data_IF_588065378132
#
_entry.id   IF_588065378132
#
_cell.length_a   1.000
_cell.length_b   1.000
_cell.length_c   1.000
_cell.angle_alpha   90.00
_cell.angle_beta   90.00
_cell.angle_gamma   90.00
#
_symmetry.space_group_name_H-M   'P 1'
#
loop_
_entity.id
_entity.type
_entity.pdbx_description
1 polymer ?
#
# COMPACT_ATOMS: atom_id res chain seq x y z
N UNK A 1 -17.82 -10.01 -4.75
CA UNK A 1 -16.51 -10.24 -4.33
C UNK A 1 -16.39 -10.84 -3.44
N UNK A 2 -15.87 -11.96 -3.35
CA UNK A 2 -15.48 -12.99 -1.76
C UNK A 2 -14.43 -12.61 -1.12
N UNK A 3 -15.21 -12.41 0.25
CA UNK A 3 -14.19 -12.07 1.20
C UNK A 3 -13.07 -12.62 1.21
N UNK A 4 -12.50 -13.78 1.26
CA UNK A 4 -10.85 -14.33 0.70
C UNK A 4 -10.25 -13.40 0.18
N UNK A 5 -10.66 -12.92 -0.96
CA UNK A 5 -10.38 -11.84 -1.63
C UNK A 5 -9.81 -11.01 -1.35
N UNK A 6 -10.30 -10.15 -0.59
CA UNK A 6 -10.06 -9.02 0.13
C UNK A 6 -8.82 -9.16 1.13
N UNK A 7 -9.37 -10.42 2.25
CA UNK A 7 -8.38 -10.25 2.93
C UNK A 7 -6.86 -10.89 2.46
N UNK A 8 -6.89 -11.65 1.14
CA UNK A 8 -5.57 -12.13 0.70
C UNK A 8 -5.19 -10.75 0.49
N UNK A 9 -5.56 -9.71 -0.36
CA UNK A 9 -5.08 -8.55 -0.69
C UNK A 9 -4.56 -7.93 -0.29
N UNK A 10 -5.19 -7.84 1.40
CA UNK A 10 -4.52 -6.74 2.34
C UNK A 10 -3.49 -7.93 3.30
N UNK A 11 -3.19 -8.73 2.48
CA UNK A 11 -2.04 -9.80 3.72
C UNK A 11 -0.73 -9.41 3.35
N UNK A 12 -0.90 -8.70 2.41
CA UNK A 12 0.64 -7.87 1.89
C UNK A 12 0.82 -7.04 2.27
N UNK A 13 2.46 -6.62 2.96
CA UNK A 13 2.53 -5.63 3.54
C UNK A 13 2.46 -4.19 2.42
N UNK A 14 2.92 -4.35 1.30
CA UNK A 14 3.01 -3.12 0.66
C UNK A 14 1.54 -2.77 0.29
N UNK A 15 0.90 -4.13 0.38
CA UNK A 15 -0.57 -3.93 -0.47
C UNK A 15 -1.38 -2.87 0.74
N UNK A 16 -0.71 -3.41 1.86
CA UNK A 16 -1.34 -2.41 3.15
C UNK A 16 -1.06 -1.04 3.25
N UNK A 17 -0.27 -0.91 2.63
CA UNK A 17 0.85 0.82 3.07
C UNK A 17 -0.11 1.92 1.98
N UNK A 18 -0.27 1.05 0.49
CA UNK A 18 -0.64 1.39 -0.39
C UNK A 18 -2.58 2.16 -0.13
N UNK A 19 -2.75 0.91 0.63
CA UNK A 19 -4.48 1.44 1.46
C UNK A 19 -4.56 2.79 2.29
N UNK A 20 -3.65 2.29 3.08
CA UNK A 20 -3.54 3.17 4.29
C UNK A 20 -2.99 4.90 3.43
N UNK A 21 -1.73 4.95 2.83
CA UNK A 21 -1.87 6.14 2.14
C UNK A 21 -2.54 6.54 1.27
N UNK A 22 -3.48 5.82 0.39
CA UNK A 22 -4.30 6.32 -0.49
C UNK A 22 -5.50 7.25 0.69
N UNK A 23 -5.37 6.58 1.77
CA UNK A 23 -7.26 7.00 3.31
C UNK A 23 -6.78 8.18 3.55
N UNK A 24 -5.37 8.71 3.45
CA UNK A 24 -4.68 9.89 4.05
C UNK A 24 -5.07 10.79 2.18
N UNK A 25 -4.96 10.85 1.19
CA UNK A 25 -4.64 11.49 0.26
C UNK A 25 -5.88 12.33 -0.46
N UNK A 26 -6.06 13.15 -1.04
CA UNK A 26 -7.22 13.24 -1.85
C UNK A 26 -6.72 13.05 -3.12
N UNK A 27 -7.60 13.21 -4.37
CA UNK A 27 -7.05 13.09 -5.96
C UNK A 27 -6.60 11.82 -6.25
N UNK A 28 -5.71 12.10 -7.95
CA UNK A 28 -4.78 11.05 -8.06
C UNK A 28 -3.80 10.90 -7.42
N UNK A 29 -2.90 9.88 -7.15
CA UNK A 29 -1.77 9.94 -6.53
C UNK A 29 -0.78 8.96 -7.60
N UNK A 30 -0.01 9.66 -8.10
CA UNK A 30 0.72 8.76 -8.97
C UNK A 30 1.70 7.85 -8.57
N UNK A 31 1.76 6.54 -9.01
CA UNK A 31 2.54 5.72 -8.69
C UNK A 31 3.84 5.86 -7.81
N UNK A 32 4.55 6.61 -8.99
CA UNK A 32 5.93 7.15 -8.62
C UNK A 32 6.13 7.47 -6.96
N UNK A 33 4.98 8.17 -6.43
CA UNK A 33 5.27 8.87 -4.96
C UNK A 33 4.71 7.92 -4.51
N UNK A 34 4.22 6.75 -4.33
CA UNK A 34 3.43 5.73 -3.67
C UNK A 34 4.95 4.58 -3.27
N UNK A 35 5.76 4.30 -4.74
CA UNK A 35 6.95 3.91 -4.91
C UNK A 35 8.16 4.22 -3.83
N UNK A 36 8.03 5.99 -3.35
CA UNK A 36 9.07 6.42 -2.82
C UNK A 36 8.61 6.70 -1.31
N UNK A 37 7.35 6.68 -1.02
CA UNK A 37 6.75 5.77 -0.05
C UNK A 37 6.83 5.36 1.33
N UNK A 38 6.85 4.19 0.30
CA UNK A 38 7.22 2.69 0.05
C UNK A 38 8.21 2.09 0.75
N UNK A 39 9.13 2.77 -0.62
CA UNK A 39 10.88 2.33 -0.19
C UNK A 39 11.21 3.46 1.28
N UNK A 40 10.85 4.39 1.30
CA UNK A 40 10.95 4.89 2.80
C UNK A 40 10.79 4.05 4.23
N UNK A 41 9.21 3.47 4.19
CA UNK A 41 9.55 2.79 4.82
C UNK A 41 9.52 1.79 5.44
N UNK A 42 10.00 1.41 4.39
CA UNK A 42 10.77 -0.64 4.14
C UNK A 42 11.84 -0.19 4.41
N UNK A 43 12.63 0.85 4.58
CA UNK A 43 14.08 0.88 4.75
C UNK A 43 14.20 2.06 5.84
N UNK A 44 13.62 2.24 6.43
CA UNK A 44 13.19 3.74 7.15
C UNK A 44 14.63 4.50 7.05
N UNK A 45 14.01 5.04 6.17
CA UNK A 45 14.48 6.39 5.44
C UNK A 45 13.67 7.47 5.36
N UNK A 46 14.50 8.58 5.24
CA UNK A 46 13.46 9.90 4.92
C UNK A 46 13.20 9.74 3.42
N UNK A 47 12.07 9.75 2.88
CA UNK A 47 11.82 9.75 1.93
C UNK A 47 12.64 10.84 0.61
N UNK A 48 13.34 11.64 0.96
CA UNK A 48 14.23 12.04 0.22
C UNK A 48 15.75 11.82 0.33
N UNK A 49 15.93 10.41 1.07
CA UNK A 49 17.09 9.36 0.99
C UNK A 49 16.76 8.29 0.70
N UNK A 50 15.75 8.16 -0.53
CA UNK A 50 15.44 6.78 -1.28
C UNK A 50 16.15 6.76 -2.35
N UNK A 51 16.91 5.63 -2.69
CA UNK A 51 17.93 5.73 -3.39
C UNK A 51 16.82 5.07 -5.01
N UNK A 52 17.42 5.28 -6.19
CA UNK A 52 16.71 4.82 -7.74
C UNK A 52 16.23 3.22 -6.80
N UNK A 53 17.84 2.39 -6.67
CA UNK A 53 16.82 1.08 -6.84
C UNK A 53 15.86 0.69 -5.85
N UNK A 54 15.75 1.04 -4.57
CA UNK A 54 14.39 1.09 -3.36
C UNK A 54 13.76 1.58 -4.21
N UNK A 55 13.16 2.53 -5.00
CA UNK A 55 12.31 3.08 -5.32
C UNK A 55 11.72 2.49 -6.62
N UNK A 56 12.96 2.00 -7.86
CA UNK A 56 12.76 1.27 -9.00
C UNK A 56 11.75 -0.34 -8.16
N UNK A 57 12.61 -0.59 -7.25
CA UNK A 57 11.95 -2.23 -6.85
C UNK A 57 10.48 -2.26 -6.41
N UNK A 58 10.47 -0.92 -5.41
CA UNK A 58 8.85 -0.92 -4.79
C UNK A 58 7.64 -0.07 -6.62
N UNK A 59 8.13 0.50 -7.27
CA UNK A 59 7.33 0.22 -8.25
C UNK A 59 7.10 -0.53 -9.40
N UNK A 60 8.30 -1.54 -9.53
CA UNK A 60 7.98 -2.63 -10.41
C UNK A 60 6.75 -3.34 -9.99
N UNK A 61 7.41 -4.15 -8.21
CA UNK A 61 6.45 -4.67 -7.93
C UNK A 61 5.03 -3.86 -7.36
N UNK A 62 4.70 -2.74 -7.58
CA UNK A 62 3.15 -1.99 -7.85
C UNK A 62 2.87 -2.04 -8.88
N UNK A 63 3.54 -1.68 -9.79
CA UNK A 63 2.58 -1.86 -11.14
C UNK A 63 2.77 -3.28 -11.92
N UNK A 64 3.36 -4.20 -11.75
CA UNK A 64 2.77 -5.44 -12.04
C UNK A 64 2.44 -6.61 -11.25
N UNK A 65 1.87 -6.65 -9.83
CA UNK A 65 1.23 -7.08 -9.10
C UNK A 65 0.45 -6.42 -7.86
N UNK A 66 0.98 -5.70 -7.60
CA UNK A 66 -0.16 -5.30 -6.16
C UNK A 66 -1.07 -3.93 -6.57
N UNK A 67 -1.32 -3.38 -7.23
CA UNK A 67 -2.11 -2.15 -7.84
C UNK A 67 -2.78 -3.12 -8.76
N UNK A 68 -3.10 -3.97 -9.65
CA UNK A 68 -3.88 -4.71 -9.93
C UNK A 68 -4.78 -5.81 -8.93
N UNK A 69 -4.05 -5.97 -8.12
CA UNK A 69 -4.52 -7.20 -7.17
C UNK A 69 -5.38 -6.27 -6.08
N UNK A 70 -5.12 -4.91 -5.67
CA UNK A 70 -6.22 -3.82 -5.09
C UNK A 70 -7.15 -3.51 -5.96
N UNK A 71 -7.21 -3.22 -7.32
CA UNK A 71 -7.66 -2.65 -8.33
C UNK A 71 -8.71 -4.23 -8.35
N UNK A 72 -8.91 -5.39 -8.32
CA UNK A 72 -9.50 -6.87 -8.02
C UNK A 72 -10.76 -6.92 -7.38
N UNK A 73 -9.95 -6.33 -5.98
CA UNK A 73 -11.13 -6.55 -5.35
C UNK A 73 -11.80 -4.98 -4.76
N UNK A 74 -11.55 -4.33 -5.53
CA UNK A 74 -12.23 -2.58 -5.39
C UNK A 74 -11.47 -1.92 -4.32
N UNK A 75 -10.27 -2.08 -3.70
CA UNK A 75 -9.91 -1.24 -2.87
C UNK A 75 -9.39 -0.30 -3.37
N UNK A 76 -8.93 -0.23 -4.30
CA UNK A 76 -8.69 1.07 -5.05
C UNK A 76 -8.41 1.55 -6.85
N UNK A 77 -8.58 2.25 -7.19
CA UNK A 77 -9.06 2.43 -8.84
C UNK A 77 -7.63 2.70 -9.23
N UNK A 78 -7.02 1.66 -9.93
CA UNK A 78 -5.54 2.14 -10.39
C UNK A 78 -5.83 2.04 -12.25
N UNK A 79 -5.22 3.13 -12.72
CA UNK A 79 -5.23 3.45 -14.15
C UNK A 79 -3.61 3.20 -14.77
N UNK A 80 -3.56 2.81 -15.28
CA UNK A 80 -2.22 1.77 -16.09
C UNK A 80 -1.52 2.79 -16.81
N UNK A 81 -2.87 3.59 -17.42
CA UNK A 81 -1.97 4.09 -18.66
C UNK A 81 -1.30 5.26 -18.57
N UNK A 82 -2.34 6.20 -17.13
CA UNK A 82 -1.38 6.97 -16.32
C UNK A 82 -0.52 6.71 -15.53
N UNK A 83 -0.64 5.52 -14.81
CA UNK A 83 -0.08 5.09 -13.69
C UNK A 83 -0.12 5.91 -12.47
N UNK A 84 -1.54 6.29 -12.34
CA UNK A 84 -2.19 7.02 -11.09
C UNK A 84 -2.82 5.77 -9.96
N UNK A 85 -3.13 5.89 -8.99
CA UNK A 85 -4.01 5.33 -8.56
C UNK A 85 -4.72 6.35 -7.41
N UNK A 86 -6.17 6.37 -7.78
CA UNK A 86 -7.08 6.65 -6.35
C UNK A 86 -8.07 6.03 -5.32
N UNK A 87 -8.44 6.60 -4.64
CA UNK A 87 -9.44 6.03 -3.31
C UNK A 87 -10.53 5.70 -4.22
N UNK A 88 -11.27 4.45 -3.75
CA UNK A 88 -12.62 4.02 -3.57
C UNK A 88 -13.16 4.46 -2.58
N UNK A 89 -14.67 3.70 -2.76
CA UNK A 89 -15.67 3.86 -1.41
C UNK A 89 -15.00 3.22 -0.37
N UNK A 90 -14.33 1.66 -1.04
CA UNK A 90 -13.90 0.92 -0.12
C UNK A 90 -12.50 0.83 0.61
N UNK A 91 -11.60 2.11 0.07
CA UNK A 91 -10.27 2.19 0.58
C UNK A 91 -10.40 2.53 2.09
N UNK A 92 -11.31 3.10 2.26
CA UNK A 92 -11.48 4.17 4.01
C UNK A 92 -11.55 3.34 5.00
N UNK A 93 -12.66 2.19 4.94
CA UNK A 93 -13.04 1.23 5.28
C UNK A 93 -12.15 -0.23 5.85
N UNK A 94 -11.62 -0.02 4.79
CA UNK A 94 -9.99 -0.90 4.48
C UNK A 94 -8.88 -0.46 5.40
N UNK A 95 -8.59 0.62 5.38
CA UNK A 95 -7.84 1.25 6.14
C UNK A 95 -7.93 1.37 7.70
N UNK A 96 -9.33 1.60 7.67
CA UNK A 96 -9.86 1.45 9.32
C UNK A 96 -9.72 0.32 10.12
N UNK A 97 -9.59 -1.09 9.10
CA UNK A 97 -9.70 -2.06 9.55
C UNK A 97 -8.33 -2.59 9.68
N UNK A 98 -7.45 -2.18 8.74
CA UNK A 98 -5.85 -2.01 9.35
C UNK A 98 -5.40 -2.08 10.28
N UNK A 99 -5.95 -0.41 10.38
CA UNK A 99 -5.54 0.14 11.54
C UNK A 99 -5.96 -0.74 12.95
N UNK A 100 -7.00 -0.79 12.57
CA UNK A 100 -7.33 -1.62 14.15
C UNK A 100 -7.12 -2.85 14.40
N UNK A 101 -6.57 -3.50 13.65
CA UNK A 101 -5.62 -5.17 13.78
C UNK A 101 -4.19 -4.75 13.82
N UNK A 102 -3.72 -3.49 13.21
CA UNK A 102 -2.82 -3.66 13.60
C UNK A 102 -2.25 -3.08 15.35
N UNK A 103 -3.42 -2.05 15.74
CA UNK A 103 -3.78 -1.78 17.37
C UNK A 103 -3.57 -2.89 18.14
N UNK A 104 -4.35 -3.71 17.44
CA UNK A 104 -5.54 -4.57 18.50
C UNK A 104 -4.12 -5.91 18.84
N UNK A 105 -3.39 -5.94 17.87
CA UNK A 105 -2.29 -7.43 17.66
C UNK A 105 -1.39 -7.11 17.48
N UNK A 106 -0.80 -5.69 17.67
CA UNK A 106 0.59 -5.48 17.81
C UNK A 106 1.49 -6.25 18.97
N UNK A 107 2.60 -6.10 18.36
CA UNK A 107 3.87 -6.61 18.91
C UNK A 107 4.86 -5.69 18.74
N UNK A 108 5.62 -5.11 19.84
CA UNK A 108 6.93 -4.52 19.75
C UNK A 108 7.83 -5.33 18.82
N UNK A 109 8.51 -4.54 17.94
CA UNK A 109 9.37 -5.33 17.06
C UNK A 109 10.82 -5.66 17.92
N UNK A 110 10.92 -5.13 18.83
CA UNK A 110 11.94 -5.92 19.65
C UNK A 110 12.11 -7.06 20.28
N UNK A 111 10.25 -7.86 20.63
CA UNK A 111 9.96 -9.24 20.56
C UNK A 111 10.11 -10.09 19.45
N UNK A 112 9.44 -9.50 17.73
CA UNK A 112 9.83 -10.11 16.75
C UNK A 112 10.81 -10.32 16.24
N UNK A 113 12.14 -9.36 16.00
CA UNK A 113 13.18 -9.02 15.46
C UNK A 113 13.72 -10.67 16.16
N UNK A 114 13.59 -11.07 17.33
CA UNK A 114 14.76 -12.43 17.56
C UNK A 114 14.01 -13.71 16.88
#
# INVERSE_FOLDING_TARGET
>A
MAPGAVFDAIANSRRRRVVLSLSRSSGDVPVDDLAVEIAAIENELDPSKVGSNERASAYISLTQRHLDTLDGVGAVDYDDRSKTVTATDATEPLAEYIRRLQTACYKPDSEDST
#
